data_IF_083882011953
#
_entry.id   IF_083882011953
#
_cell.length_a   1.000
_cell.length_b   1.000
_cell.length_c   1.000
_cell.angle_alpha   90.00
_cell.angle_beta   90.00
_cell.angle_gamma   90.00
#
_symmetry.space_group_name_H-M   'P 1'
#
loop_
_entity.id
_entity.type
_entity.pdbx_description
1 polymer ?
#
# COMPACT_ATOMS: atom_id res chain seq x y z
N UNK A 1 16.16 -31.77 21.47
CA UNK A 1 16.75 -30.80 20.69
C UNK A 1 16.85 -29.64 20.45
N UNK A 2 15.23 -29.22 20.38
CA UNK A 2 14.92 -27.68 20.45
C UNK A 2 14.73 -26.85 21.95
N UNK A 3 14.81 -27.56 22.88
CA UNK A 3 15.20 -27.03 24.02
C UNK A 3 16.67 -26.48 24.91
N UNK A 4 17.32 -26.73 23.95
CA UNK A 4 18.74 -26.74 23.83
C UNK A 4 19.46 -25.28 22.78
N UNK A 5 18.49 -25.04 21.72
CA UNK A 5 18.55 -24.01 20.87
C UNK A 5 18.74 -22.78 21.24
N UNK A 6 16.55 -23.12 21.89
CA UNK A 6 16.31 -22.04 22.63
C UNK A 6 17.05 -21.16 24.45
N UNK A 7 17.80 -22.09 24.48
CA UNK A 7 18.77 -21.60 25.39
C UNK A 7 19.63 -20.90 25.39
N UNK A 8 20.11 -20.94 23.98
CA UNK A 8 21.56 -20.38 23.91
C UNK A 8 20.96 -19.31 23.12
N UNK A 9 19.89 -18.75 22.46
CA UNK A 9 19.15 -17.49 22.72
C UNK A 9 18.54 -16.61 23.34
N UNK A 10 18.98 -17.43 24.69
CA UNK A 10 18.40 -16.41 25.94
C UNK A 10 17.53 -16.80 26.46
N UNK A 11 16.33 -18.06 25.95
CA UNK A 11 15.37 -17.75 26.06
C UNK A 11 15.26 -19.05 27.44
N UNK A 12 14.74 -18.44 28.58
CA UNK A 12 14.55 -19.39 29.41
C UNK A 12 13.29 -19.77 29.64
N UNK A 13 12.72 -20.94 29.65
CA UNK A 13 11.66 -22.13 29.72
C UNK A 13 10.97 -22.41 31.30
N UNK A 14 11.48 -21.43 32.24
CA UNK A 14 10.93 -21.79 33.58
C UNK A 14 9.60 -20.47 33.27
N UNK A 15 8.86 -21.07 32.08
CA UNK A 15 7.40 -19.74 32.05
C UNK A 15 6.26 -20.65 32.12
N UNK A 16 4.93 -20.13 32.68
CA UNK A 16 3.91 -20.46 32.73
C UNK A 16 3.55 -21.29 31.52
N UNK A 17 2.82 -21.97 30.75
CA UNK A 17 2.36 -22.74 29.42
C UNK A 17 2.30 -21.49 28.35
N UNK A 18 2.02 -20.17 28.87
CA UNK A 18 1.15 -19.01 28.08
C UNK A 18 2.22 -18.61 27.60
N UNK A 19 3.34 -18.31 28.23
CA UNK A 19 5.16 -17.72 27.99
C UNK A 19 5.49 -18.12 27.47
N UNK A 20 5.23 -19.50 26.84
CA UNK A 20 5.96 -20.74 26.21
C UNK A 20 5.12 -20.46 24.79
N UNK A 21 4.06 -20.47 24.78
CA UNK A 21 2.97 -20.01 23.42
C UNK A 21 3.21 -18.96 23.06
N UNK A 22 3.57 -17.42 23.81
CA UNK A 22 3.67 -16.32 23.38
C UNK A 22 5.32 -16.57 22.40
N UNK A 23 5.78 -16.87 23.35
CA UNK A 23 7.25 -17.09 22.87
C UNK A 23 7.81 -17.68 21.50
N UNK A 24 6.90 -19.08 21.56
CA UNK A 24 6.57 -19.68 20.28
C UNK A 24 6.01 -18.89 18.50
N UNK A 25 4.72 -18.39 19.11
CA UNK A 25 4.17 -17.34 18.40
C UNK A 25 5.17 -16.73 18.00
N UNK A 26 5.66 -15.87 18.57
CA UNK A 26 6.61 -14.60 18.07
C UNK A 26 7.89 -15.20 17.13
N UNK A 27 8.14 -16.25 17.43
CA UNK A 27 9.58 -16.89 16.80
C UNK A 27 8.73 -17.38 15.58
N UNK A 28 7.73 -17.86 15.09
CA UNK A 28 6.74 -18.11 13.77
C UNK A 28 6.44 -17.09 13.34
N UNK A 29 6.39 -15.46 14.30
CA UNK A 29 6.17 -14.82 13.06
C UNK A 29 7.33 -14.12 12.72
N UNK A 30 8.68 -13.94 13.29
CA UNK A 30 9.66 -13.43 12.80
C UNK A 30 10.72 -14.58 11.97
N UNK A 31 10.18 -15.97 11.65
CA UNK A 31 10.44 -16.80 10.58
C UNK A 31 9.70 -16.82 9.55
N UNK A 32 8.71 -16.37 9.92
CA UNK A 32 7.69 -16.12 8.71
C UNK A 32 7.68 -14.48 8.24
N UNK A 33 8.43 -13.64 8.62
CA UNK A 33 8.75 -12.18 7.75
C UNK A 33 10.77 -12.59 7.43
N UNK A 34 11.32 -13.84 7.99
CA UNK A 34 12.50 -13.64 7.64
C UNK A 34 12.56 -14.68 5.93
N UNK A 35 11.50 -15.53 6.17
CA UNK A 35 11.20 -16.04 4.88
C UNK A 35 10.35 -15.23 3.82
N UNK A 36 9.60 -14.02 3.66
CA UNK A 36 8.96 -12.96 3.12
C UNK A 36 10.49 -11.77 2.82
N UNK A 37 11.95 -12.24 3.97
CA UNK A 37 12.55 -11.06 3.44
C UNK A 37 13.49 -11.43 2.30
N UNK A 38 13.89 -13.08 2.30
CA UNK A 38 14.55 -13.98 1.83
C UNK A 38 13.68 -14.29 0.42
N UNK A 39 12.19 -14.26 0.44
CA UNK A 39 11.92 -14.44 -1.29
C UNK A 39 11.92 -12.83 -1.71
N UNK A 40 11.79 -11.76 -1.07
CA UNK A 40 11.86 -10.68 -1.43
C UNK A 40 13.21 -10.37 -2.17
N UNK A 41 14.40 -10.81 -1.11
CA UNK A 41 15.73 -10.83 -1.79
C UNK A 41 16.19 -11.55 -2.66
N UNK A 42 15.53 -13.01 -3.14
CA UNK A 42 15.24 -13.71 -4.32
C UNK A 42 14.40 -13.41 -5.11
N UNK A 43 13.62 -12.13 -5.43
CA UNK A 43 12.90 -11.45 -6.24
C UNK A 43 14.02 -10.44 -7.12
N UNK A 44 14.35 -9.66 -6.03
CA UNK A 44 15.31 -8.48 -6.54
C UNK A 44 16.96 -9.54 -7.58
N UNK A 45 17.29 -10.13 -7.14
CA UNK A 45 18.52 -10.80 -7.29
C UNK A 45 18.25 -11.47 -8.64
N UNK A 46 16.86 -12.24 -8.99
CA UNK A 46 16.51 -12.65 -9.96
C UNK A 46 16.11 -11.67 -11.51
N UNK A 47 15.59 -10.39 -10.76
CA UNK A 47 15.76 -9.49 -11.36
C UNK A 47 16.74 -8.57 -12.03
N UNK A 48 17.51 -8.62 -11.24
CA UNK A 48 19.27 -7.77 -11.45
C UNK A 48 19.97 -8.60 -12.81
N UNK A 49 19.50 -10.18 -12.33
CA UNK A 49 20.14 -11.39 -13.52
C UNK A 49 19.31 -11.22 -14.63
N UNK A 50 18.78 -10.89 -14.77
CA UNK A 50 17.77 -10.69 -15.95
C UNK A 50 18.15 -9.40 -16.98
N UNK A 51 18.58 -8.41 -15.65
CA UNK A 51 18.30 -7.02 -16.08
C UNK A 51 20.03 -6.74 -16.65
N UNK A 52 20.87 -7.59 -16.10
CA UNK A 52 22.28 -8.20 -16.57
C UNK A 52 22.46 -9.14 -18.02
N UNK A 53 21.78 -9.82 -17.93
CA UNK A 53 21.57 -10.59 -19.40
C UNK A 53 20.83 -9.99 -20.63
N UNK A 54 19.73 -8.88 -19.83
CA UNK A 54 19.20 -8.05 -21.14
C UNK A 54 20.10 -7.10 -22.05
N UNK A 55 20.81 -6.41 -20.61
CA UNK A 55 22.46 -5.47 -21.40
C UNK A 55 22.92 -6.13 -22.12
N UNK A 56 23.40 -7.03 -21.80
CA UNK A 56 24.67 -7.92 -22.22
C UNK A 56 23.67 -8.52 -23.82
N UNK A 57 22.81 -9.01 -23.83
CA UNK A 57 21.91 -9.15 -25.28
C UNK A 57 21.97 -7.86 -25.72
N UNK A 58 21.38 -6.58 -25.44
CA UNK A 58 21.54 -5.59 -26.38
C UNK A 58 22.56 -4.92 -26.62
N UNK A 59 24.12 -5.14 -25.81
CA UNK A 59 25.37 -5.03 -26.02
C UNK A 59 25.43 -5.72 -27.64
N UNK A 60 25.20 -6.61 -27.59
CA UNK A 60 25.47 -7.38 -28.83
C UNK A 60 24.99 -7.41 -30.09
N UNK A 61 23.53 -7.18 -29.72
CA UNK A 61 22.87 -6.12 -30.85
C UNK A 61 23.24 -4.66 -31.47
N UNK A 62 23.87 -4.05 -30.20
CA UNK A 62 24.46 -2.82 -30.92
C UNK A 62 25.67 -3.07 -31.86
N UNK A 63 26.32 -4.02 -31.59
CA UNK A 63 27.33 -4.46 -33.10
C UNK A 63 27.17 -4.77 -34.01
N UNK A 64 25.98 -5.86 -33.85
CA UNK A 64 25.43 -6.70 -34.84
C UNK A 64 23.93 -6.57 -35.92
N UNK A 65 23.45 -5.43 -34.97
CA UNK A 65 22.35 -4.68 -35.89
C UNK A 65 21.99 -4.76 -36.98
N UNK A 66 23.41 -4.28 -37.70
CA UNK A 66 23.39 -4.40 -39.58
C UNK A 66 23.05 -4.99 -40.74
N UNK A 67 23.58 -6.46 -39.75
CA UNK A 67 23.66 -7.74 -40.36
C UNK A 67 22.38 -8.92 -40.27
N UNK A 68 21.53 -8.92 -39.05
CA UNK A 68 20.61 -9.51 -38.89
C UNK A 68 19.54 -9.05 -39.70
N UNK A 69 19.01 -7.98 -40.31
CA UNK A 69 18.06 -7.66 -40.55
C UNK A 69 17.88 -8.44 -42.60
N UNK A 70 18.83 -8.58 -43.50
CA UNK A 70 19.00 -9.49 -44.05
C UNK A 70 19.02 -10.97 -44.00
N UNK A 71 18.80 -11.62 -42.85
CA UNK A 71 18.88 -12.98 -42.69
C UNK A 71 17.29 -13.36 -41.91
N UNK A 72 16.75 -12.32 -41.76
CA UNK A 72 15.25 -12.31 -41.00
C UNK A 72 14.23 -12.57 -41.79
N UNK A 73 14.65 -12.57 -43.23
CA UNK A 73 13.53 -13.13 -44.63
C UNK A 73 13.60 -14.64 -44.80
N UNK A 74 14.59 -15.54 -44.10
CA UNK A 74 14.66 -16.67 -44.44
C UNK A 74 13.77 -17.51 -42.88
N UNK A 75 13.74 -16.83 -42.07
CA UNK A 75 12.94 -17.72 -40.99
C UNK A 75 12.17 -17.07 -40.03
N UNK A 76 10.31 -16.87 -40.61
CA UNK A 76 9.53 -16.12 -40.30
C UNK A 76 9.06 -16.69 -38.51
N UNK A 77 9.71 -17.71 -38.03
CA UNK A 77 9.11 -17.98 -36.67
C UNK A 77 10.56 -17.14 -35.60
N UNK A 78 11.74 -16.87 -35.87
CA UNK A 78 12.22 -16.15 -34.83
C UNK A 78 11.91 -14.49 -34.76
N UNK A 79 11.71 -14.06 -36.23
CA UNK A 79 11.21 -12.53 -35.98
C UNK A 79 10.37 -11.84 -35.46
N UNK A 80 8.69 -13.06 -35.19
CA UNK A 80 7.77 -13.03 -34.44
C UNK A 80 8.25 -12.71 -32.89
N UNK A 81 8.61 -13.33 -32.31
CA UNK A 81 9.60 -13.30 -31.10
C UNK A 81 10.10 -12.04 -30.43
N UNK A 82 11.39 -11.46 -31.66
CA UNK A 82 11.92 -10.12 -30.95
C UNK A 82 10.94 -9.12 -31.39
N UNK A 83 10.14 -9.22 -32.45
CA UNK A 83 9.10 -8.21 -32.27
C UNK A 83 7.74 -7.46 -31.07
N UNK A 84 7.38 -8.98 -30.88
CA UNK A 84 6.42 -9.15 -29.66
C UNK A 84 6.46 -8.10 -28.86
N UNK A 85 7.52 -7.50 -28.15
CA UNK A 85 7.64 -6.58 -27.08
C UNK A 85 7.49 -5.11 -27.73
N UNK A 86 7.66 -5.26 -29.05
CA UNK A 86 7.89 -3.97 -29.49
C UNK A 86 5.83 -3.69 -30.17
N UNK A 87 5.57 -4.51 -30.75
CA UNK A 87 4.38 -4.74 -30.95
C UNK A 87 3.27 -4.41 -29.59
N UNK A 88 3.82 -4.91 -28.36
CA UNK A 88 3.27 -4.88 -27.27
C UNK A 88 3.21 -3.70 -26.56
N UNK A 89 4.25 -3.32 -26.81
CA UNK A 89 4.56 -1.54 -26.57
C UNK A 89 3.70 -0.37 -27.50
N UNK A 90 3.71 -0.91 -28.65
CA UNK A 90 2.47 0.20 -29.84
C UNK A 90 1.21 -0.37 -29.28
N UNK A 91 0.98 -1.36 -29.12
CA UNK A 91 -0.52 -1.54 -28.43
C UNK A 91 -1.06 -0.52 -27.34
N UNK A 92 0.33 -0.75 -26.39
CA UNK A 92 -0.72 -0.06 -25.10
C UNK A 92 -0.64 1.26 -25.19
N UNK A 93 0.53 2.20 -25.94
CA UNK A 93 0.87 3.58 -26.35
C UNK A 93 -0.31 3.58 -27.28
N UNK A 94 -0.93 2.99 -28.02
CA UNK A 94 -2.30 3.47 -28.58
C UNK A 94 -3.46 3.04 -28.06
N UNK A 95 -3.35 2.69 -26.69
CA UNK A 95 -4.27 2.86 -25.86
C UNK A 95 -4.42 3.78 -24.96
N UNK A 96 -3.32 4.36 -24.64
CA UNK A 96 -2.96 5.45 -23.93
C UNK A 96 -3.43 6.55 -24.68
N UNK A 97 -3.02 6.87 -26.05
CA UNK A 97 -3.41 7.86 -26.86
C UNK A 97 -5.04 8.37 -26.76
N UNK A 98 -5.96 6.66 -27.03
CA UNK A 98 -7.41 6.74 -27.53
C UNK A 98 -7.92 7.29 -25.82
N UNK A 99 -7.18 6.66 -24.51
CA UNK A 99 -7.42 7.29 -22.97
C UNK A 99 -7.21 9.11 -22.70
N UNK A 100 -6.18 9.24 -23.43
CA UNK A 100 -5.82 10.58 -22.86
C UNK A 100 -6.49 11.16 -24.06
N UNK A 101 -6.72 11.44 -25.59
CA UNK A 101 -7.32 11.90 -26.55
C UNK A 101 -6.69 12.62 -26.88
N UNK A 102 -4.80 12.83 -26.77
CA UNK A 102 -3.98 13.43 -27.45
C UNK A 102 -3.54 13.31 -29.01
N UNK A 103 -2.95 13.95 -29.72
CA UNK A 103 -2.46 14.17 -31.46
C UNK A 103 -1.17 13.14 -30.59
N UNK A 104 -1.36 11.97 -31.27
CA UNK A 104 -0.34 11.19 -31.60
C UNK A 104 1.51 11.83 -32.18
N UNK A 105 1.46 13.12 -32.34
CA UNK A 105 2.42 14.04 -32.60
C UNK A 105 2.64 15.13 -31.35
N UNK A 106 1.75 15.15 -30.91
CA UNK A 106 2.23 16.02 -29.48
C UNK A 106 3.28 16.00 -28.71
N UNK A 107 3.94 17.02 -28.63
CA UNK A 107 4.80 16.92 -27.42
C UNK A 107 4.49 15.82 -26.43
N UNK A 108 3.14 16.35 -25.34
CA UNK A 108 2.72 15.36 -24.48
C UNK A 108 2.72 13.95 -24.94
N UNK A 109 2.01 13.45 -25.87
CA UNK A 109 2.25 12.02 -26.11
C UNK A 109 4.09 11.31 -26.16
N UNK A 110 4.74 12.02 -27.07
CA UNK A 110 5.69 11.91 -27.14
C UNK A 110 6.40 12.07 -25.80
N UNK A 111 6.43 12.62 -24.82
CA UNK A 111 7.12 12.52 -23.34
C UNK A 111 6.19 11.31 -22.95
N UNK A 112 4.79 11.19 -23.03
CA UNK A 112 4.61 9.71 -22.06
C UNK A 112 5.37 8.36 -22.60
N UNK A 113 5.74 8.60 -24.18
CA UNK A 113 6.07 7.76 -24.99
C UNK A 113 7.60 7.56 -24.68
N UNK A 114 8.78 8.41 -24.31
CA UNK A 114 9.78 8.58 -23.40
C UNK A 114 9.60 7.69 -22.68
N UNK A 115 9.24 8.64 -21.29
CA UNK A 115 8.88 8.29 -20.44
C UNK A 115 8.73 6.54 -20.39
N UNK A 116 8.09 5.65 -20.57
CA UNK A 116 7.69 4.45 -21.15
C UNK A 116 8.99 3.91 -20.93
N UNK A 117 9.37 4.30 -21.99
CA UNK A 117 10.84 3.76 -22.62
C UNK A 117 12.20 3.76 -21.78
N UNK A 118 12.56 4.61 -20.88
CA UNK A 118 12.60 5.12 -19.94
C UNK A 118 12.76 4.38 -18.91
N UNK A 119 11.57 4.18 -18.05
CA UNK A 119 11.10 3.54 -16.99
C UNK A 119 11.41 2.14 -17.50
N UNK A 120 10.96 1.69 -18.75
CA UNK A 120 11.36 0.39 -18.90
C UNK A 120 13.09 -0.21 -19.04
N UNK A 121 13.73 0.63 -19.24
CA UNK A 121 14.64 0.27 -19.60
C UNK A 121 15.86 0.86 -17.61
N UNK A 122 15.34 1.20 -17.02
CA UNK A 122 15.64 1.67 -15.76
C UNK A 122 15.17 0.74 -14.70
N UNK A 123 13.69 0.11 -14.77
CA UNK A 123 13.90 -0.96 -13.44
C UNK A 123 13.08 -2.19 -14.11
N UNK A 124 12.34 -2.84 -13.39
CA UNK A 124 12.35 -4.17 -13.36
C UNK A 124 11.32 -4.39 -14.82
N UNK A 125 10.34 -3.36 -14.91
CA UNK A 125 9.31 -3.17 -16.01
C UNK A 125 9.59 -3.39 -17.28
N UNK A 126 8.70 -4.00 -18.15
CA UNK A 126 9.24 -3.58 -19.31
C UNK A 126 8.75 -2.09 -19.94
N UNK A 127 8.80 -1.49 -20.87
CA UNK A 127 8.76 -0.34 -21.62
C UNK A 127 6.86 -0.24 -21.63
N UNK A 128 6.48 -1.74 -22.03
CA UNK A 128 5.02 -2.04 -22.12
C UNK A 128 3.72 -2.30 -20.56
N UNK A 129 4.42 -2.84 -19.68
CA UNK A 129 4.43 -2.47 -18.74
C UNK A 129 4.48 -0.95 -18.04
N UNK A 130 5.07 0.11 -17.97
CA UNK A 130 5.08 1.43 -18.35
C UNK A 130 3.80 1.83 -18.82
N UNK A 131 3.80 1.41 -20.30
CA UNK A 131 2.50 2.48 -20.88
C UNK A 131 1.18 1.74 -20.46
N UNK A 132 1.32 0.32 -20.09
CA UNK A 132 -0.27 -0.03 -19.58
C UNK A 132 -0.52 0.58 -18.16
N UNK A 133 0.80 0.98 -17.13
CA UNK A 133 0.38 1.75 -15.92
C UNK A 133 0.09 3.22 -16.45
N UNK A 134 0.37 3.91 -17.31
CA UNK A 134 0.12 5.27 -17.91
C UNK A 134 -1.48 5.06 -18.37
N UNK A 135 -1.94 3.55 -19.00
CA UNK A 135 -2.88 3.51 -19.53
C UNK A 135 -4.03 3.51 -18.43
N UNK A 136 -3.64 2.40 -17.19
CA UNK A 136 -4.57 2.58 -16.12
C UNK A 136 -4.56 4.21 -15.66
N UNK A 137 -3.54 4.86 -14.74
CA UNK A 137 -3.84 6.41 -14.88
C UNK A 137 -4.45 7.31 -15.89
N UNK A 138 -4.78 7.05 -17.21
CA UNK A 138 -5.47 7.85 -18.10
C UNK A 138 -6.96 7.47 -18.08
N UNK A 139 -7.42 6.01 -17.96
CA UNK A 139 -8.49 5.36 -17.02
C UNK A 139 -8.82 6.12 -15.98
N UNK A 140 -8.26 6.72 -14.52
CA UNK A 140 -8.17 7.28 -13.80
C UNK A 140 -8.82 8.40 -13.73
N UNK A 141 -8.30 8.86 -15.06
CA UNK A 141 -8.99 10.63 -15.38
C UNK A 141 -7.76 11.43 -15.35
N UNK A 142 -6.63 11.21 -15.35
CA UNK A 142 -4.65 11.38 -15.14
C UNK A 142 -4.58 12.21 -16.32
N UNK A 143 -4.51 13.52 -16.16
CA UNK A 143 -3.76 14.60 -17.27
C UNK A 143 -2.58 13.65 -18.07
N UNK A 144 -2.02 14.13 -18.84
CA UNK A 144 -0.70 13.53 -19.70
C UNK A 144 0.41 13.71 -18.78
N UNK A 145 0.17 15.16 -17.85
CA UNK A 145 1.22 15.59 -17.07
C UNK A 145 1.71 15.06 -15.76
N UNK A 146 0.26 14.32 -15.11
CA UNK A 146 -0.22 13.96 -13.93
C UNK A 146 -0.09 12.90 -13.94
N UNK A 147 -0.38 11.78 -15.32
CA UNK A 147 0.65 10.62 -15.27
C UNK A 147 2.00 10.50 -15.14
N UNK A 148 2.34 11.25 -16.01
CA UNK A 148 3.74 11.58 -15.48
C UNK A 148 4.27 11.44 -14.84
N UNK A 149 3.68 12.20 -13.37
CA UNK A 149 4.65 12.56 -12.11
C UNK A 149 4.08 11.52 -11.25
N UNK A 150 2.83 10.67 -11.76
CA UNK A 150 2.29 9.44 -10.45
C UNK A 150 3.32 8.15 -11.32
N UNK A 151 3.35 8.03 -12.50
CA UNK A 151 4.04 6.34 -13.26
C UNK A 151 4.80 5.95 -12.09
N UNK A 152 6.09 7.01 -11.98
CA UNK A 152 7.20 6.21 -11.17
C UNK A 152 6.75 5.60 -9.68
N UNK A 153 5.72 6.47 -8.74
CA UNK A 153 5.08 5.97 -7.64
C UNK A 153 4.47 5.20 -7.78
N UNK A 154 3.87 4.88 -8.35
CA UNK A 154 2.88 3.22 -8.82
C UNK A 154 3.91 2.11 -9.34
N UNK A 155 4.88 2.39 -9.78
CA UNK A 155 5.69 1.34 -10.69
C UNK A 155 6.29 0.89 -9.03
N UNK A 156 6.86 1.60 -8.44
CA UNK A 156 7.69 1.40 -6.75
C UNK A 156 6.62 0.71 -6.26
N UNK A 157 5.63 1.33 -5.95
CA UNK A 157 4.54 0.93 -5.12
C UNK A 157 4.41 -0.58 -5.55
N UNK A 158 3.68 -0.35 -7.02
CA UNK A 158 3.66 -1.90 -7.19
C UNK A 158 4.54 -3.56 -6.86
N UNK A 159 5.86 -2.89 -7.67
CA UNK A 159 7.13 -3.39 -7.07
C UNK A 159 6.82 -4.19 -5.45
N UNK A 160 7.14 -3.23 -5.02
CA UNK A 160 7.15 -3.42 -3.25
C UNK A 160 5.92 -3.96 -2.66
N UNK A 161 5.06 -3.99 -3.11
CA UNK A 161 3.73 -4.82 -2.76
C UNK A 161 3.28 -6.21 -3.80
N UNK A 162 4.14 -6.18 -4.21
CA UNK A 162 3.89 -7.64 -5.47
C UNK A 162 2.54 -7.15 -6.30
N UNK A 163 1.71 -6.61 -6.62
CA UNK A 163 0.55 -6.13 -7.14
C UNK A 163 0.72 -5.72 -8.24
N UNK A 164 -0.37 -6.30 -9.13
CA UNK A 164 -0.36 -6.05 -10.45
C UNK A 164 -0.31 -4.47 -10.54
N UNK A 165 0.20 -3.50 -11.98
CA UNK A 165 -0.03 -2.03 -12.59
C UNK A 165 -1.37 -1.44 -11.83
N UNK A 166 -2.36 -2.73 -13.03
CA UNK A 166 -3.20 -1.83 -13.01
C UNK A 166 -4.52 -1.59 -11.31
N UNK A 167 -3.99 -2.77 -11.23
CA UNK A 167 -4.72 -2.96 -9.36
C UNK A 167 -3.93 -1.61 -8.35
N UNK A 168 -2.43 -1.74 -8.65
CA UNK A 168 -1.32 -0.47 -7.86
C UNK A 168 -2.02 0.64 -8.38
N UNK A 169 -2.11 1.43 -9.76
CA UNK A 169 -2.66 2.32 -10.24
C UNK A 169 -4.32 2.86 -9.43
N UNK A 170 -5.00 1.56 -9.56
CA UNK A 170 -6.52 2.34 -9.14
C UNK A 170 -6.23 2.42 -7.28
N UNK A 171 -5.65 1.52 -7.00
CA UNK A 171 -5.15 2.27 -5.07
C UNK A 171 -5.09 3.30 -5.40
N UNK A 172 -3.66 3.65 -5.41
CA UNK A 172 -2.77 4.82 -5.77
C UNK A 172 -3.81 6.12 -5.84
N UNK A 173 -4.52 5.65 -7.15
CA UNK A 173 -5.02 6.95 -7.74
C UNK A 173 -6.71 7.56 -7.17
N UNK A 174 -7.30 6.69 -6.14
CA UNK A 174 -8.49 6.38 -5.16
C UNK A 174 -7.51 7.17 -4.45
N UNK A 175 -6.44 6.70 -3.41
CA UNK A 175 -5.66 7.18 -2.43
C UNK A 175 -5.37 8.91 -2.43
N UNK A 176 -4.87 9.24 -3.92
CA UNK A 176 -4.55 10.70 -3.96
C UNK A 176 -5.85 11.70 -3.99
N UNK A 177 -7.16 10.99 -4.74
CA UNK A 177 -7.94 11.62 -4.37
C UNK A 177 -8.73 12.18 -3.16
N UNK A 178 -8.82 10.77 -2.31
CA UNK A 178 -9.57 10.70 -1.16
C UNK A 178 -8.65 12.02 -0.24
N UNK A 179 -7.85 11.89 -0.48
CA UNK A 179 -6.95 12.90 0.77
C UNK A 179 -6.55 14.06 -0.17
N UNK A 180 -7.23 14.00 -1.38
CA UNK A 180 -6.68 15.59 -1.88
C UNK A 180 -5.27 15.84 -2.45
N UNK A 181 -4.98 15.08 -2.83
CA UNK A 181 -3.56 15.17 -2.85
C UNK A 181 -2.98 14.83 -4.32
N UNK A 182 -1.85 15.58 -5.34
CA UNK A 182 -1.75 15.96 -6.34
C UNK A 182 -0.82 15.06 -6.73
N UNK A 183 -0.89 14.42 -8.16
CA UNK A 183 -0.17 13.57 -8.67
C UNK A 183 1.26 13.25 -8.52
N UNK A 184 2.09 14.37 -8.32
CA UNK A 184 3.48 14.09 -7.77
C UNK A 184 3.75 13.52 -6.04
N UNK A 185 2.69 13.75 -5.79
CA UNK A 185 2.48 12.33 -4.15
C UNK A 185 2.21 11.55 -4.06
N UNK A 186 2.25 10.40 -5.31
CA UNK A 186 2.19 9.54 -5.77
C UNK A 186 3.14 8.56 -5.42
N UNK A 187 4.70 8.80 -4.57
CA UNK A 187 5.82 8.61 -4.17
C UNK A 187 5.69 8.41 -2.95
N UNK A 188 4.76 9.53 -2.05
CA UNK A 188 4.17 9.73 -0.84
C UNK A 188 3.50 8.33 -0.28
N UNK A 189 2.55 8.33 -1.36
CA UNK A 189 1.74 7.47 -1.26
C UNK A 189 2.01 6.04 -1.11
N UNK A 190 3.03 5.64 -2.16
CA UNK A 190 3.54 4.20 -2.15
C UNK A 190 4.67 4.29 -0.86
N UNK A 191 5.54 5.35 -0.50
CA UNK A 191 5.89 5.22 0.50
C UNK A 191 5.64 5.05 2.18
N UNK A 192 4.25 5.69 2.10
CA UNK A 192 3.77 5.51 3.23
C UNK A 192 2.57 3.87 3.58
N UNK A 193 2.50 3.67 2.06
CA UNK A 193 1.31 2.23 2.36
C UNK A 193 2.56 1.26 2.35
N UNK A 194 3.72 1.36 1.86
CA UNK A 194 4.92 0.41 1.87
C UNK A 194 5.24 0.36 3.37
N UNK A 195 5.39 1.69 3.71
CA UNK A 195 5.94 1.38 5.28
C UNK A 195 5.04 0.46 6.37
N UNK A 196 3.47 0.71 6.31
CA UNK A 196 2.61 0.07 6.87
C UNK A 196 2.54 -1.39 6.78
N UNK A 197 2.32 -1.72 5.35
CA UNK A 197 2.43 -3.03 5.14
C UNK A 197 3.67 -4.14 5.60
N UNK A 198 5.23 -3.27 5.73
CA UNK A 198 6.26 -4.19 5.91
C UNK A 198 6.50 -3.90 7.02
N UNK A 199 5.73 -3.50 7.91
CA UNK A 199 5.77 -3.19 9.51
C UNK A 199 4.50 -4.11 10.27
N UNK A 200 3.32 -3.96 9.47
CA UNK A 200 2.28 -4.98 10.57
C UNK A 200 1.97 -6.02 9.19
N UNK A 201 1.39 -6.47 9.99
CA UNK A 201 0.17 -7.75 9.46
C UNK A 201 -0.64 -7.55 8.30
N UNK A 202 -0.54 -7.07 7.18
CA UNK A 202 -1.00 -6.43 6.34
C UNK A 202 -0.76 -6.78 4.42
N UNK A 203 -1.12 -5.89 3.49
CA UNK A 203 -0.61 -6.10 2.40
C UNK A 203 -1.08 -5.12 1.41
N UNK A 204 -0.69 -4.43 0.68
CA UNK A 204 -1.08 -3.69 -0.25
C UNK A 204 -2.62 -3.49 -0.87
N UNK A 205 -3.15 -4.67 -1.17
CA UNK A 205 -4.48 -5.09 -1.44
C UNK A 205 -5.34 -4.70 -0.19
N UNK A 206 -4.94 -5.26 1.17
CA UNK A 206 -5.60 -5.24 2.76
C UNK A 206 -5.54 -3.27 2.64
N UNK A 207 -4.60 -2.95 2.84
CA UNK A 207 -4.48 -1.45 2.85
C UNK A 207 -5.25 -0.54 1.72
N UNK A 208 -5.16 -0.93 0.64
CA UNK A 208 -6.05 -0.36 -0.43
C UNK A 208 -7.64 -0.56 0.02
N UNK A 209 -8.31 -1.43 0.20
CA UNK A 209 -9.26 -2.28 0.69
C UNK A 209 -9.74 -0.86 1.67
N UNK A 210 -8.97 -1.43 2.72
CA UNK A 210 -9.16 -0.54 4.03
C UNK A 210 -9.83 1.34 3.74
N UNK A 211 -8.69 1.89 2.90
CA UNK A 211 -8.84 3.25 2.57
C UNK A 211 -9.86 3.40 1.83
N UNK A 212 -10.19 2.48 0.65
CA UNK A 212 -11.76 3.02 0.44
C UNK A 212 -13.19 3.13 0.91
N UNK A 213 -12.92 2.72 2.60
CA UNK A 213 -13.99 2.77 3.24
C UNK A 213 -13.64 3.85 4.37
N UNK A 214 -12.32 4.07 4.67
CA UNK A 214 -11.91 5.07 5.45
C UNK A 214 -11.56 6.45 4.95
N UNK A 215 -10.83 6.48 3.90
CA UNK A 215 -10.24 7.66 3.35
C UNK A 215 -10.88 9.14 3.42
N UNK A 216 -12.02 8.75 2.81
CA UNK A 216 -12.52 10.31 2.54
C UNK A 216 -13.41 10.53 4.02
N UNK A 217 -13.76 9.48 5.06
CA UNK A 217 -13.67 10.15 6.30
C UNK A 217 -12.66 10.53 6.73
N UNK A 218 -11.31 10.18 6.97
CA UNK A 218 -10.43 10.12 7.67
C UNK A 218 -9.93 11.65 6.88
N UNK A 219 -9.53 11.91 5.54
CA UNK A 219 -9.28 13.08 4.96
C UNK A 219 -10.35 14.27 5.47
N UNK A 220 -11.70 14.18 5.27
CA UNK A 220 -12.96 15.32 5.42
C UNK A 220 -12.26 15.71 7.46
N UNK A 221 -11.90 14.77 8.29
CA UNK A 221 -11.82 15.25 9.76
C UNK A 221 -10.06 15.70 9.81
N UNK A 222 -9.67 15.87 8.72
CA UNK A 222 -8.61 16.38 9.33
C UNK A 222 -7.01 15.00 9.41
N UNK A 223 -7.53 13.90 9.38
CA UNK A 223 -6.32 12.63 10.01
C UNK A 223 -5.63 12.65 8.30
N UNK A 224 -4.49 12.46 9.00
CA UNK A 224 -3.68 12.01 7.66
C UNK A 224 -3.40 10.94 6.75
N UNK A 225 -3.02 10.81 5.38
CA UNK A 225 -2.42 9.67 4.72
C UNK A 225 -1.82 8.76 5.83
N UNK A 226 -0.95 9.12 6.50
CA UNK A 226 0.42 8.63 7.29
C UNK A 226 -0.52 7.80 8.66
N UNK A 227 -1.24 8.60 9.53
CA UNK A 227 -1.90 8.37 10.63
C UNK A 227 -2.91 7.38 10.04
N UNK A 228 -3.77 7.66 8.62
CA UNK A 228 -5.02 6.32 8.49
C UNK A 228 -4.12 4.74 7.96
N UNK A 229 -3.47 5.34 7.67
CA UNK A 229 -2.32 4.00 7.40
C UNK A 229 -1.76 3.30 8.52
N UNK A 230 -1.25 4.24 9.41
CA UNK A 230 -0.81 3.65 10.61
C UNK A 230 -1.74 3.15 11.28
N UNK A 231 -3.22 3.60 11.81
CA UNK A 231 -4.32 2.78 12.19
C UNK A 231 -4.51 1.85 11.53
N UNK A 232 -5.00 1.58 10.37
CA UNK A 232 -5.02 0.42 9.44
C UNK A 232 -3.95 -0.95 9.63
N UNK A 233 -2.78 -0.24 10.03
CA UNK A 233 -1.78 -1.36 10.08
C UNK A 233 -2.02 -1.91 11.52
N UNK A 234 -2.41 -1.19 12.82
CA UNK A 234 -2.60 -1.51 14.07
C UNK A 234 -3.77 -2.48 14.03
N UNK A 235 -4.80 -1.80 13.21
CA UNK A 235 -6.03 -3.44 12.77
C UNK A 235 -5.96 -4.13 12.62
N UNK A 236 -4.97 -4.41 11.68
CA UNK A 236 -4.06 -5.86 10.85
C UNK A 236 -3.12 -6.71 12.04
N UNK A 237 -2.76 -6.23 12.31
CA UNK A 237 -1.93 -6.84 13.40
C UNK A 237 -2.94 -7.47 14.56
N UNK A 238 -3.93 -7.16 14.99
CA UNK A 238 -5.34 -7.82 15.58
C UNK A 238 -5.96 -8.34 14.93
N UNK A 239 -5.75 -8.81 13.56
CA UNK A 239 -6.77 -9.36 12.20
C UNK A 239 -7.81 -9.43 11.91
N UNK A 240 -7.84 -7.34 11.93
CA UNK A 240 -9.03 -6.88 11.13
C UNK A 240 -7.72 -6.07 10.11
N UNK A 241 -8.72 -6.64 8.82
CA UNK A 241 -8.00 -6.42 7.64
C UNK A 241 -9.13 -5.88 6.16
N UNK A 242 -8.69 -5.15 5.52
CA UNK A 242 -9.54 -4.69 4.57
C UNK A 242 -10.73 -4.49 4.52
N UNK A 243 -12.01 -4.71 4.21
CA UNK A 243 -13.08 -4.15 4.78
C UNK A 243 -13.30 -4.10 6.42
N UNK A 244 -13.21 -5.17 6.68
CA UNK A 244 -13.74 -5.05 8.27
C UNK A 244 -12.53 -4.02 8.79
N UNK A 245 -11.15 -3.84 8.90
CA UNK A 245 -10.48 -2.48 9.27
C UNK A 245 -11.01 -1.38 8.97
N UNK A 246 -11.89 -1.28 7.69
CA UNK A 246 -12.34 0.27 7.21
C UNK A 246 -13.29 0.47 7.41
N UNK A 247 -14.62 -0.71 7.67
CA UNK A 247 -16.08 -0.22 8.30
C UNK A 247 -15.45 -0.05 9.44
N UNK A 248 -14.84 -0.81 10.87
CA UNK A 248 -14.81 -0.04 11.72
C UNK A 248 -13.75 1.29 12.17
N UNK A 249 -13.00 1.23 11.51
CA UNK A 249 -12.69 2.64 11.53
C UNK A 249 -13.01 3.69 10.87
N UNK A 250 -13.73 4.07 9.81
CA UNK A 250 -14.81 4.54 9.50
C UNK A 250 -15.87 4.59 10.44
N UNK A 251 -16.67 3.91 11.05
CA UNK A 251 -17.81 4.09 12.15
C UNK A 251 -16.97 4.60 13.60
N UNK A 252 -16.05 4.71 13.57
CA UNK A 252 -15.30 5.20 14.94
C UNK A 252 -15.21 6.03 14.58
N UNK A 253 -14.57 7.40 13.71
CA UNK A 253 -14.35 8.04 13.39
C UNK A 253 -15.40 8.52 12.83
N UNK A 254 -16.31 8.19 12.76
CA UNK A 254 -17.53 9.07 12.39
C UNK A 254 -18.55 9.31 13.54
N UNK A 255 -18.66 8.34 14.57
CA UNK A 255 -19.20 8.42 15.87
C UNK A 255 -18.36 9.33 16.93
N UNK A 256 -17.17 9.37 17.05
CA UNK A 256 -15.98 10.29 17.26
C UNK A 256 -16.27 11.64 16.88
N UNK A 257 -16.26 12.16 15.81
CA UNK A 257 -16.71 13.12 15.31
C UNK A 257 -18.40 13.75 15.15
N UNK A 258 -18.98 12.85 15.56
CA UNK A 258 -20.89 13.73 15.18
C UNK A 258 -21.24 12.68 16.67
N UNK A 259 -20.72 12.36 17.67
CA UNK A 259 -21.03 11.33 18.73
C UNK A 259 -22.78 11.05 19.11
N UNK A 260 -23.39 10.20 18.55
CA UNK A 260 -24.67 9.80 19.65
C UNK A 260 -25.08 10.13 20.95
N UNK A 261 -25.96 10.68 21.70
CA UNK A 261 -26.03 10.58 22.75
C UNK A 261 -25.28 9.01 23.63
N UNK A 262 -25.30 8.36 23.51
CA UNK A 262 -24.75 7.12 24.78
C UNK A 262 -22.97 7.75 24.64
N UNK A 263 -22.72 7.65 23.18
CA UNK A 263 -20.98 8.31 23.04
C UNK A 263 -20.94 9.51 23.64
N UNK A 264 -21.99 10.34 22.81
CA UNK A 264 -21.74 11.73 24.11
C UNK A 264 -21.51 11.55 25.52
N UNK A 265 -22.45 10.91 26.19
CA UNK A 265 -22.19 10.92 27.40
C UNK A 265 -20.99 9.98 28.37
N UNK A 266 -21.20 8.73 27.16
CA UNK A 266 -19.40 8.54 27.52
C UNK A 266 -18.32 8.68 27.53
N UNK A 267 -18.33 9.81 26.29
CA UNK A 267 -16.83 10.43 26.18
C UNK A 267 -16.59 11.21 27.23
N UNK A 268 -17.78 12.11 27.54
CA UNK A 268 -17.78 12.96 29.01
C UNK A 268 -17.75 12.28 30.39
N UNK A 269 -18.01 11.22 30.55
CA UNK A 269 -17.93 10.68 31.71
C UNK A 269 -16.48 10.27 31.57
N UNK A 270 -15.65 9.86 30.87
CA UNK A 270 -14.16 9.56 30.75
C UNK A 270 -13.59 10.72 30.65
N UNK A 271 -13.78 12.34 30.71
CA UNK A 271 -13.36 13.44 30.59
C UNK A 271 -12.65 13.40 29.03
N UNK A 272 -13.24 12.57 28.04
CA UNK A 272 -12.36 12.78 26.97
C UNK A 272 -12.93 13.95 25.74
N UNK A 273 -12.09 15.02 25.15
CA UNK A 273 -12.42 15.83 24.59
C UNK A 273 -11.98 15.57 22.95
N UNK A 274 -12.68 15.23 22.36
CA UNK A 274 -12.79 14.73 20.41
C UNK A 274 -11.99 15.77 19.62
N UNK A 275 -12.45 16.83 20.03
CA UNK A 275 -12.33 18.56 19.39
C UNK A 275 -11.66 19.42 20.15
N UNK A 276 -11.04 20.40 19.58
CA UNK A 276 -10.25 21.38 20.17
C UNK A 276 -11.19 22.54 20.37
N UNK A 277 -10.94 23.74 21.46
CA UNK A 277 -11.30 25.09 21.23
C UNK A 277 -12.38 25.65 20.54
N UNK A 278 -12.21 25.14 18.52
CA UNK A 278 -12.46 25.69 17.70
C UNK A 278 -13.41 24.57 17.12
N UNK A 279 -13.79 23.19 17.74
CA UNK A 279 -14.34 22.28 16.99
C UNK A 279 -14.26 21.73 15.86
N UNK A 280 -12.27 22.04 15.58
CA UNK A 280 -11.85 21.16 15.02
C UNK A 280 -11.40 19.70 15.44
N UNK A 281 -11.28 18.65 14.99
CA UNK A 281 -10.87 17.10 15.27
C UNK A 281 -9.54 17.75 16.09
N UNK A 282 -8.99 16.88 16.76
CA UNK A 282 -7.65 17.13 17.69
C UNK A 282 -7.00 15.82 16.88
N UNK A 283 -5.40 15.68 16.99
CA UNK A 283 -5.03 14.63 16.25
C UNK A 283 -5.36 13.65 16.69
N UNK A 284 -5.66 12.63 16.28
CA UNK A 284 -6.49 10.88 16.72
C UNK A 284 -5.01 9.83 17.74
N UNK A 285 -4.11 10.14 17.29
CA UNK A 285 -3.12 9.27 18.22
C UNK A 285 -3.54 10.53 19.96
N UNK A 286 -3.17 11.34 19.97
CA UNK A 286 -3.57 12.39 21.39
C UNK A 286 -5.18 11.56 21.68
N UNK A 287 -6.31 11.36 21.04
CA UNK A 287 -7.61 11.24 21.58
C UNK A 287 -7.33 9.62 21.78
N UNK A 288 -6.77 8.99 21.00
CA UNK A 288 -6.96 7.61 21.24
C UNK A 288 -6.02 6.88 23.06
N UNK A 289 -5.08 7.95 22.89
CA UNK A 289 -4.19 8.39 24.14
C UNK A 289 -4.74 8.77 25.32
N UNK A 290 -5.80 9.50 25.14
CA UNK A 290 -6.38 10.27 26.51
C UNK A 290 -7.96 8.71 26.86
N UNK A 291 -8.52 8.31 25.82
CA UNK A 291 -8.91 7.30 25.61
C UNK A 291 -8.60 6.13 26.59
N UNK A 292 -7.03 5.65 26.16
CA UNK A 292 -6.30 4.58 26.97
C UNK A 292 -6.85 4.80 28.16
N UNK A 293 -5.81 6.25 28.99
CA UNK A 293 -5.51 6.65 29.93
C UNK A 293 -6.63 6.77 30.98
N UNK A 294 -8.26 6.99 30.20
CA UNK A 294 -9.86 7.14 30.89
C UNK A 294 -10.08 5.74 31.14
N UNK A 295 -9.76 4.94 30.53
CA UNK A 295 -10.74 3.76 30.39
C UNK A 295 -9.78 2.99 31.74
N UNK A 296 -8.22 3.00 31.62
CA UNK A 296 -7.40 1.79 32.83
C UNK A 296 -7.92 1.88 34.10
N UNK A 297 -8.89 3.28 34.37
CA UNK A 297 -9.49 3.60 35.71
C UNK A 297 -10.71 2.66 36.10
N UNK A 298 -11.38 1.73 35.12
CA UNK A 298 -12.09 0.93 34.88
C UNK A 298 -12.05 -0.29 34.78
N UNK A 299 -12.66 -1.27 35.22
CA UNK A 299 -12.75 -2.49 35.39
C UNK A 299 -13.09 -3.42 33.21
N UNK A 300 -12.76 -4.27 33.51
CA UNK A 300 -12.64 -4.64 31.90
C UNK A 300 -14.54 -4.94 31.23
N UNK A 301 -15.02 -4.90 32.09
CA UNK A 301 -16.41 -4.82 31.67
C UNK A 301 -16.83 -4.00 31.28
N UNK A 302 -16.66 -2.58 32.26
CA UNK A 302 -16.94 -1.70 31.81
C UNK A 302 -15.93 -0.84 31.02
N UNK A 303 -14.85 -1.02 30.81
CA UNK A 303 -14.23 -0.83 29.08
C UNK A 303 -15.01 -1.12 27.90
N UNK A 304 -15.14 -2.32 27.93
CA UNK A 304 -15.73 -3.35 27.04
C UNK A 304 -17.50 -2.24 26.55
N UNK A 305 -18.26 -1.59 27.65
CA UNK A 305 -19.15 -1.01 27.88
C UNK A 305 -19.27 0.53 26.99
N UNK A 306 -18.40 1.27 27.55
CA UNK A 306 -17.84 2.48 27.00
C UNK A 306 -17.40 2.29 25.40
N UNK A 307 -16.49 1.60 25.08
CA UNK A 307 -16.06 1.09 23.95
C UNK A 307 -17.37 1.07 22.98
N UNK A 308 -18.20 0.37 23.65
CA UNK A 308 -19.34 -0.24 22.73
C UNK A 308 -20.09 1.32 22.69
N UNK A 309 -20.41 1.77 23.75
CA UNK A 309 -21.38 3.21 23.67
C UNK A 309 -20.85 4.10 22.62
N UNK A 310 -19.08 4.33 22.91
CA UNK A 310 -18.50 5.02 21.54
C UNK A 310 -18.46 4.38 20.37
N UNK A 311 -18.07 3.79 20.05
CA UNK A 311 -17.67 2.99 18.89
C UNK A 311 -19.16 2.01 17.45
N UNK A 312 -19.99 2.03 18.86
CA UNK A 312 -21.22 0.90 18.39
C UNK A 312 -20.95 -1.03 17.85
N UNK A 313 -21.75 -1.70 18.54
CA UNK A 313 -21.56 -3.10 18.86
C UNK A 313 -20.52 -3.48 17.26
N UNK A 314 -20.81 -2.60 16.16
CA UNK A 314 -19.93 -2.95 15.01
C UNK A 314 -18.39 -2.77 15.00
N UNK A 315 -18.13 -1.55 15.52
CA UNK A 315 -16.49 -1.20 15.37
C UNK A 315 -16.26 -1.40 16.90
N UNK A 316 -16.66 -1.16 18.05
CA UNK A 316 -16.27 -1.16 19.48
C UNK A 316 -14.71 -2.22 19.55
N UNK A 317 -14.66 -3.19 19.03
CA UNK A 317 -13.65 -4.04 18.91
C UNK A 317 -12.24 -3.70 18.11
N UNK A 318 -12.65 -2.62 16.96
CA UNK A 318 -11.77 -1.68 16.26
C UNK A 318 -10.73 -0.89 17.11
N UNK A 319 -12.33 0.53 17.35
CA UNK A 319 -11.22 1.34 18.38
C UNK A 319 -10.66 0.83 19.91
N UNK A 320 -11.39 -0.49 20.92
CA UNK A 320 -10.46 -1.21 21.63
C UNK A 320 -9.57 -1.51 21.24
N UNK A 321 -8.69 -2.34 19.83
CA UNK A 321 -7.46 -2.40 19.18
C UNK A 321 -6.39 -1.05 18.96
N UNK A 322 -7.90 -0.26 18.70
CA UNK A 322 -6.71 0.98 18.15
C UNK A 322 -6.11 1.75 19.49
N UNK A 323 -6.97 1.82 20.62
CA UNK A 323 -6.68 2.51 22.05
C UNK A 323 -5.90 1.86 22.62
N UNK A 324 -5.94 0.44 22.39
CA UNK A 324 -4.54 -0.45 23.29
C UNK A 324 -3.30 -0.37 22.86
N UNK A 325 -3.36 0.53 21.43
CA UNK A 325 -2.23 0.15 20.89
C UNK A 325 -1.58 2.01 20.94
N UNK A 326 -2.28 2.92 21.20
CA UNK A 326 -1.79 4.12 21.68
C UNK A 326 -0.95 4.21 23.35
#
# INVERSE_FOLDING_TARGET
ELGGELKRHGISLTGSDNTIQQAIRRTEQYNNQLERERQALARVTRARERYSRAQETAGKLKTGGALAIGAAAAGGYAAGRFLQPAIGFGKEMSRVQALTRIDQNSPQFKALREQALKLGSETQFTAGDAASGQAFLAMAGFTPQAIQAALPGVLNMALAGGVELGETADIGSNILTQFNLTADQMDRVGDTLTAAFTRTNTDLRALGETMKYTGPVAAKLGISLEEAAAMAGMLANNGLRGSDAGTAMRASLSRLASPPKAAADALKELGVSVADARGKMRPMEDVLLDLYKATQKYGQVDQVSFFKDIAGEEAFVGLQTLVAAA
#
